data_IF_948467339163
#
_entry.id   IF_948467339163
#
_cell.length_a   1.000
_cell.length_b   1.000
_cell.length_c   1.000
_cell.angle_alpha   90.00
_cell.angle_beta   90.00
_cell.angle_gamma   90.00
#
_symmetry.space_group_name_H-M   'P 1'
#
loop_
_entity.id
_entity.type
_entity.pdbx_description
1 polymer ?
#
# COMPACT_ATOMS: atom_id res chain seq x y z
N UNK A 1 -5.19 -17.25 10.08
CA UNK A 1 -3.59 -16.99 9.66
C UNK A 1 -3.22 -15.86 8.86
N UNK A 2 -3.32 -16.46 7.77
CA UNK A 2 -3.73 -15.97 6.19
C UNK A 2 -3.33 -14.81 5.69
N UNK A 3 -4.24 -13.89 6.33
CA UNK A 3 -4.90 -12.60 6.50
C UNK A 3 -2.95 -11.41 6.92
N UNK A 4 -2.95 -11.95 8.16
CA UNK A 4 -2.18 -11.64 8.68
C UNK A 4 -0.35 -11.34 8.05
N UNK A 5 -0.50 -12.65 8.13
CA UNK A 5 1.11 -13.06 6.87
C UNK A 5 1.17 -11.88 5.43
N UNK A 6 -0.24 -11.75 4.83
CA UNK A 6 -0.38 -11.25 4.20
C UNK A 6 -0.28 -9.55 4.12
N UNK A 7 -0.66 -9.23 5.19
CA UNK A 7 -0.52 -7.95 5.66
C UNK A 7 0.41 -7.83 6.04
N UNK A 8 1.53 -8.47 6.74
CA UNK A 8 2.99 -8.12 6.88
C UNK A 8 4.08 -8.34 5.50
N UNK A 9 3.75 -9.40 4.62
CA UNK A 9 4.08 -8.85 3.52
C UNK A 9 3.78 -7.88 2.64
N UNK A 10 2.78 -7.66 2.62
CA UNK A 10 2.20 -5.66 1.68
C UNK A 10 3.21 -4.85 3.09
N UNK A 11 3.26 -4.93 3.90
CA UNK A 11 4.24 -4.00 4.43
C UNK A 11 5.67 -4.27 4.59
N UNK A 12 6.08 -5.55 4.43
CA UNK A 12 7.45 -5.37 3.86
C UNK A 12 8.02 -5.13 2.52
N UNK A 13 6.51 -5.24 1.48
CA UNK A 13 6.92 -4.80 0.15
C UNK A 13 7.38 -3.33 0.08
N UNK A 14 6.79 -2.71 0.92
CA UNK A 14 6.77 -0.92 1.01
C UNK A 14 7.82 -0.90 1.69
N UNK A 15 8.86 -1.66 1.94
CA UNK A 15 10.11 -0.96 2.50
C UNK A 15 11.11 -1.29 1.19
N UNK A 16 11.32 -1.55 0.16
CA UNK A 16 12.13 -1.74 -0.56
C UNK A 16 12.72 -0.40 -1.75
N UNK A 17 11.79 0.87 -2.04
CA UNK A 17 12.07 1.95 -1.96
C UNK A 17 13.57 2.20 -1.16
N UNK A 18 12.65 2.69 0.31
CA UNK A 18 14.24 3.10 1.10
C UNK A 18 15.25 2.80 0.87
N UNK A 19 15.26 1.26 0.73
CA UNK A 19 16.98 0.23 0.77
C UNK A 19 17.58 0.74 -0.41
N UNK A 20 16.97 1.46 -1.59
CA UNK A 20 17.67 2.04 -2.98
C UNK A 20 18.06 3.45 -3.05
N UNK A 21 17.42 4.27 -1.88
CA UNK A 21 17.97 5.14 -1.89
C UNK A 21 19.13 6.01 -1.68
N UNK A 22 19.70 4.60 -1.40
CA UNK A 22 21.42 5.44 -1.07
C UNK A 22 22.03 5.11 -2.04
N UNK A 23 21.61 4.65 -3.49
CA UNK A 23 22.35 4.76 -4.77
C UNK A 23 22.15 6.01 -4.86
N UNK A 24 23.12 7.47 -4.78
CA UNK A 24 22.94 8.57 -5.41
C UNK A 24 24.09 8.56 -6.65
N UNK A 25 23.39 8.28 -8.09
CA UNK A 25 23.95 8.74 -9.03
C UNK A 25 23.14 10.16 -9.91
N UNK A 26 23.54 10.51 -10.49
CA UNK A 26 24.01 12.56 -10.50
C UNK A 26 22.37 12.71 -11.53
N UNK A 27 22.19 11.08 -12.15
CA UNK A 27 21.10 11.17 -12.92
C UNK A 27 20.55 9.21 -12.90
N UNK A 28 18.74 9.67 -13.09
CA UNK A 28 18.25 8.41 -12.74
C UNK A 28 18.59 7.19 -13.71
N UNK A 29 19.15 6.51 -13.79
CA UNK A 29 19.36 5.15 -14.85
C UNK A 29 18.30 4.59 -15.34
N UNK A 30 18.36 4.03 -16.06
CA UNK A 30 17.11 3.44 -16.60
C UNK A 30 16.65 2.15 -15.87
N UNK A 31 17.16 1.56 -15.03
CA UNK A 31 16.71 0.71 -13.96
C UNK A 31 15.95 1.18 -12.83
N UNK A 32 16.51 2.42 -12.43
CA UNK A 32 15.58 3.27 -11.41
C UNK A 32 14.30 3.58 -11.89
N UNK A 33 13.80 3.98 -13.15
CA UNK A 33 13.03 4.08 -13.79
C UNK A 33 12.10 3.16 -14.39
N UNK A 34 12.34 1.75 -14.05
CA UNK A 34 11.79 0.82 -14.78
C UNK A 34 11.83 0.24 -13.14
N UNK A 35 12.16 0.04 -12.26
CA UNK A 35 11.96 -0.01 -10.92
C UNK A 35 10.93 0.82 -10.14
N UNK A 36 10.95 2.24 -10.71
CA UNK A 36 9.90 2.72 -9.67
C UNK A 36 8.28 2.75 -11.36
N UNK A 37 8.52 2.53 -12.09
CA UNK A 37 7.57 2.05 -13.04
C UNK A 37 6.73 0.58 -12.62
N UNK A 38 7.57 0.18 -12.42
CA UNK A 38 7.19 -1.92 -11.99
C UNK A 38 6.33 -0.98 -10.58
N UNK A 39 6.67 -0.64 -9.51
CA UNK A 39 6.29 0.03 -8.28
C UNK A 39 5.14 0.63 -8.70
N UNK A 40 4.99 1.90 -9.58
CA UNK A 40 3.88 2.45 -10.11
C UNK A 40 2.18 1.24 -10.64
N UNK A 41 2.78 0.25 -11.19
CA UNK A 41 1.41 -0.77 -11.78
C UNK A 41 0.87 -1.50 -10.38
N UNK A 42 2.15 -1.63 -9.43
CA UNK A 42 1.47 -2.23 -8.01
C UNK A 42 0.73 -1.27 -7.48
N UNK A 43 0.99 -0.04 -7.37
CA UNK A 43 0.35 0.78 -6.06
C UNK A 43 -0.99 0.96 -7.22
N UNK A 44 -0.54 1.16 -8.45
CA UNK A 44 -2.55 1.38 -9.33
C UNK A 44 -3.36 -0.20 -9.10
N UNK A 45 -2.43 -1.72 -9.62
CA UNK A 45 -2.70 -3.25 -8.89
C UNK A 45 -3.51 -3.07 -7.49
N UNK A 46 -3.04 -2.71 -6.86
CA UNK A 46 -3.53 -2.72 -5.59
C UNK A 46 -5.18 -1.45 -5.13
N UNK A 47 -4.64 -0.63 -5.66
CA UNK A 47 -6.30 1.00 -5.28
C UNK A 47 -7.11 0.61 -5.45
N UNK A 48 -7.76 -0.86 -5.79
CA UNK A 48 -9.21 -1.09 -5.93
C UNK A 48 -9.35 -1.86 -4.79
N UNK A 49 -8.06 -2.55 -4.26
CA UNK A 49 -8.82 -3.63 -3.13
C UNK A 49 -8.58 -2.67 -2.00
N UNK A 50 -7.64 -1.21 -1.60
CA UNK A 50 -7.65 -0.37 -0.84
C UNK A 50 -8.50 0.13 -0.49
N UNK A 51 -8.84 0.82 -1.90
CA UNK A 51 -10.34 1.70 -1.38
C UNK A 51 -11.54 1.00 -0.87
N UNK A 52 -11.62 -0.39 -1.60
CA UNK A 52 -12.86 -1.23 -0.60
C UNK A 52 -12.58 -1.34 0.50
N UNK A 53 -11.50 -1.57 1.42
CA UNK A 53 -11.08 -2.01 3.13
C UNK A 53 -11.43 -0.16 3.28
N UNK A 54 -10.74 0.56 2.83
CA UNK A 54 -10.96 2.02 3.34
C UNK A 54 -12.74 1.92 3.23
N UNK A 55 -13.57 1.85 2.32
CA UNK A 55 -14.88 1.90 2.49
C UNK A 55 -15.55 1.40 3.94
N UNK A 56 -14.99 -0.10 3.90
CA UNK A 56 -15.39 -1.20 4.85
C UNK A 56 -15.37 -0.24 6.61
N UNK A 57 -14.42 0.28 6.36
CA UNK A 57 -13.22 0.59 7.67
C UNK A 57 -14.65 2.07 8.25
N UNK A 58 -14.69 2.72 6.82
CA UNK A 58 -15.79 4.39 7.34
C UNK A 58 -17.27 3.89 7.70
N UNK A 59 -17.59 3.13 6.77
CA UNK A 59 -18.99 2.20 7.23
C UNK A 59 -19.18 1.84 8.97
N UNK A 60 -17.81 0.83 8.71
CA UNK A 60 -17.95 0.21 10.40
C UNK A 60 -18.41 1.57 10.95
N UNK A 61 -16.84 2.28 11.17
CA UNK A 61 -17.20 3.91 12.02
C UNK A 61 -18.53 3.86 12.07
N UNK A 62 -19.31 4.52 11.46
CA UNK A 62 -20.15 4.96 11.15
C UNK A 62 -21.49 4.04 12.17
N UNK A 63 -21.72 2.33 11.69
CA UNK A 63 -22.51 1.85 12.01
C UNK A 63 -21.84 1.45 13.42
N UNK A 64 -20.81 1.72 14.09
CA UNK A 64 -20.65 1.71 15.46
C UNK A 64 -21.08 2.98 16.18
N UNK A 65 -21.16 3.98 15.63
CA UNK A 65 -21.91 5.29 16.26
C UNK A 65 -23.28 5.24 16.33
N UNK A 66 -23.73 4.61 15.61
CA UNK A 66 -25.42 4.23 15.63
C UNK A 66 -25.89 3.84 16.25
N UNK A 67 -25.18 2.43 16.59
CA UNK A 67 -25.60 1.52 17.58
C UNK A 67 -25.38 2.16 18.90
N UNK A 68 -24.46 3.46 19.55
CA UNK A 68 -24.52 3.91 20.87
C UNK A 68 -25.44 4.67 21.20
N UNK A 69 -26.03 5.15 20.25
CA UNK A 69 -27.40 6.22 20.40
C UNK A 69 -28.75 5.81 20.07
N UNK A 70 -29.39 4.62 20.70
CA UNK A 70 -30.11 3.81 20.86
C UNK A 70 -30.16 3.01 21.93
#
# INVERSE_FOLDING_TARGET
MRTAINTIIATLATAAPALAANGAAEEPGLLMWAFLGFGAVILVGQAVPAVMLLIGMVKGLVATKEAKEN
#
